data_IF_436150158068
#
_entry.id   IF_436150158068
#
_cell.length_a   1.000
_cell.length_b   1.000
_cell.length_c   1.000
_cell.angle_alpha   90.00
_cell.angle_beta   90.00
_cell.angle_gamma   90.00
#
_symmetry.space_group_name_H-M   'P 1'
#
loop_
_entity.id
_entity.type
_entity.pdbx_description
1 polymer ?
#
# COMPACT_ATOMS: atom_id res chain seq x y z
N UNK A 1 8.17 -0.88 17.41
CA UNK A 1 7.74 -0.70 16.38
C UNK A 1 6.71 -1.45 15.66
N UNK A 2 5.96 -2.13 15.64
CA UNK A 2 4.76 -3.17 15.07
C UNK A 2 4.03 -2.43 16.02
N UNK A 3 4.06 -2.06 17.11
CA UNK A 3 2.45 -1.47 17.90
C UNK A 3 2.26 0.04 17.26
N UNK A 4 3.27 0.69 16.84
CA UNK A 4 3.45 1.83 16.31
C UNK A 4 2.54 1.82 15.01
N UNK A 5 2.79 0.89 14.34
CA UNK A 5 2.31 0.86 12.86
C UNK A 5 0.76 0.08 12.72
N UNK A 6 0.36 -0.68 14.08
CA UNK A 6 -0.71 -1.30 14.40
C UNK A 6 -1.58 0.07 15.11
N UNK A 7 -0.89 1.08 16.14
CA UNK A 7 -2.24 2.21 16.02
C UNK A 7 -2.39 3.40 14.93
N UNK A 8 -1.19 3.22 13.84
CA UNK A 8 -2.04 4.28 12.74
C UNK A 8 -2.75 3.48 12.02
N UNK A 9 -2.92 1.86 11.65
CA UNK A 9 -3.85 1.02 10.76
C UNK A 9 -5.04 0.93 11.77
N UNK A 10 -4.76 1.02 13.34
CA UNK A 10 -6.54 1.17 14.04
C UNK A 10 -7.13 2.16 14.21
N UNK A 11 -7.15 3.41 13.73
CA UNK A 11 -7.31 4.54 13.32
C UNK A 11 -7.60 4.60 11.84
N UNK A 12 -7.82 4.12 11.13
CA UNK A 12 -8.34 3.92 9.37
C UNK A 12 -9.34 2.73 9.74
N UNK A 13 -9.34 2.17 10.14
CA UNK A 13 -9.92 1.04 9.91
C UNK A 13 -11.60 0.78 10.94
N UNK A 14 -11.41 1.53 11.88
CA UNK A 14 -12.46 1.19 12.96
C UNK A 14 -13.73 2.49 13.14
N UNK A 15 -13.78 3.14 11.93
CA UNK A 15 -14.96 4.54 12.36
C UNK A 15 -16.15 4.66 11.19
N UNK A 16 -15.87 3.60 9.78
CA UNK A 16 -16.93 3.80 8.74
C UNK A 16 -17.35 2.60 7.96
N UNK A 17 -18.80 1.81 8.18
CA UNK A 17 -18.94 0.99 7.18
C UNK A 17 -18.64 -0.23 8.18
N UNK A 18 -19.77 -1.18 8.77
CA UNK A 18 -21.41 -1.39 8.36
C UNK A 18 -21.96 -2.08 10.45
N UNK A 19 -22.58 -2.37 10.61
CA UNK A 19 -24.09 -2.10 9.69
C UNK A 19 -25.32 -1.40 10.12
N UNK A 20 -25.96 -0.07 9.36
CA UNK A 20 -27.43 -0.20 9.33
C UNK A 20 -27.95 -0.01 8.49
N UNK A 21 -27.83 -1.10 7.77
CA UNK A 21 -28.77 -1.68 6.44
C UNK A 21 -29.47 -2.91 6.65
N UNK A 22 -31.13 -2.17 8.07
CA UNK A 22 -32.09 -2.78 7.97
C UNK A 22 -33.07 -2.17 7.49
N UNK A 23 -33.63 -1.22 7.01
CA UNK A 23 -34.55 -0.50 6.42
C UNK A 23 -34.24 0.58 5.93
N UNK A 24 -33.83 1.30 4.71
CA UNK A 24 -34.19 2.18 3.84
C UNK A 24 -34.83 1.86 2.50
N UNK A 25 -35.75 2.40 2.06
CA UNK A 25 -36.63 2.12 0.80
C UNK A 25 -36.01 3.00 -0.45
N UNK A 26 -36.47 2.69 -1.61
CA UNK A 26 -35.15 3.14 -3.11
C UNK A 26 -35.37 4.38 -3.68
N UNK A 27 -36.03 5.11 -2.57
CA UNK A 27 -35.64 6.88 -2.82
C UNK A 27 -34.86 7.88 -1.82
N UNK A 28 -34.18 7.33 -0.98
CA UNK A 28 -33.39 7.98 -0.35
C UNK A 28 -31.88 7.93 -0.77
N UNK A 29 -31.71 7.34 -1.81
CA UNK A 29 -30.16 6.64 -2.15
C UNK A 29 -29.89 8.00 -3.23
N UNK A 30 -30.85 8.69 -3.73
CA UNK A 30 -30.39 9.80 -4.74
C UNK A 30 -30.61 11.05 -3.83
N UNK A 31 -30.60 11.08 -2.66
CA UNK A 31 -30.45 12.32 -1.46
C UNK A 31 -29.25 12.22 -0.64
N UNK A 32 -28.48 11.16 -0.52
CA UNK A 32 -27.03 10.90 0.10
C UNK A 32 -26.16 11.23 -0.33
N UNK A 33 -26.42 10.31 -1.88
CA UNK A 33 -25.04 11.03 -2.50
C UNK A 33 -24.95 12.63 -2.66
N UNK A 34 -26.37 13.34 -3.29
CA UNK A 34 -25.82 14.70 -3.27
C UNK A 34 -25.76 15.63 -2.06
N UNK A 35 -26.12 15.30 -0.83
CA UNK A 35 -26.39 15.64 0.46
C UNK A 35 -24.58 15.37 0.75
N UNK A 36 -24.11 14.53 0.54
CA UNK A 36 -22.63 14.21 0.93
C UNK A 36 -21.60 14.93 -0.46
N UNK A 37 -22.28 15.30 -1.55
CA UNK A 37 -21.48 16.41 -2.26
C UNK A 37 -21.69 17.73 -2.08
N UNK A 38 -22.64 17.89 -1.69
CA UNK A 38 -22.72 19.59 -1.24
C UNK A 38 -22.09 19.47 0.09
N UNK A 39 -21.80 18.60 1.47
CA UNK A 39 -20.78 18.53 2.51
C UNK A 39 -19.57 18.59 1.76
N UNK A 40 -18.79 18.04 0.37
CA UNK A 40 -17.73 17.94 0.27
C UNK A 40 -17.13 19.21 -0.06
N UNK A 41 -18.29 20.02 -1.34
CA UNK A 41 -18.17 21.50 -1.76
C UNK A 41 -18.57 22.40 -0.66
N UNK A 42 -18.69 22.20 0.62
CA UNK A 42 -18.79 23.19 1.82
C UNK A 42 -17.26 23.63 2.04
N UNK A 43 -17.23 22.13 2.73
CA UNK A 43 -15.34 21.99 3.25
C UNK A 43 -14.59 22.65 2.24
N UNK A 44 -14.46 22.05 1.20
CA UNK A 44 -13.80 22.45 -0.03
C UNK A 44 -13.40 23.91 0.07
N UNK A 45 -14.50 24.87 0.48
CA UNK A 45 -14.47 26.09 0.53
C UNK A 45 -13.79 26.52 1.40
N UNK A 46 -13.90 25.72 2.60
CA UNK A 46 -13.17 25.98 4.25
C UNK A 46 -11.84 25.60 4.38
N UNK A 47 -11.00 25.08 3.35
CA UNK A 47 -9.38 24.37 2.84
C UNK A 47 -8.73 25.08 2.28
N UNK A 48 -8.76 26.31 2.33
CA UNK A 48 -7.39 27.27 2.09
C UNK A 48 -6.84 27.00 3.10
N UNK A 49 -5.52 26.21 2.77
CA UNK A 49 -4.25 25.45 3.36
C UNK A 49 -4.35 25.30 4.92
N UNK A 50 -5.45 24.58 5.39
CA UNK A 50 -5.33 24.30 7.02
C UNK A 50 -4.18 24.01 7.62
N UNK A 51 -3.82 24.55 8.41
CA UNK A 51 -2.45 23.86 9.43
C UNK A 51 -1.92 22.14 9.31
N UNK A 52 -3.28 21.93 9.72
CA UNK A 52 -2.96 20.23 9.32
C UNK A 52 -2.60 19.61 8.30
N UNK A 53 -3.17 20.35 7.24
CA UNK A 53 -2.91 19.61 6.02
C UNK A 53 -1.18 19.74 5.84
N UNK A 54 -0.47 20.54 5.96
CA UNK A 54 1.08 21.11 6.47
C UNK A 54 1.49 20.01 7.16
N UNK A 55 1.07 19.87 8.60
CA UNK A 55 1.79 19.27 9.64
C UNK A 55 1.74 17.41 8.87
N UNK A 56 0.17 16.47 8.61
CA UNK A 56 0.24 15.75 7.92
C UNK A 56 1.06 15.65 6.67
N UNK A 57 1.34 16.61 5.76
CA UNK A 57 2.46 16.57 4.85
C UNK A 57 3.54 16.27 5.31
N UNK A 58 4.01 16.87 5.88
CA UNK A 58 5.53 17.04 6.89
C UNK A 58 5.91 15.89 7.29
N UNK A 59 4.81 15.29 8.47
CA UNK A 59 5.58 14.08 8.78
C UNK A 59 5.34 12.75 7.89
N UNK A 60 4.26 13.02 6.87
CA UNK A 60 4.48 11.99 6.08
C UNK A 60 5.77 11.60 5.20
N UNK A 61 6.60 13.11 4.66
CA UNK A 61 7.44 13.21 4.11
C UNK A 61 8.76 12.58 4.41
N UNK A 62 8.58 12.76 6.42
CA UNK A 62 9.72 12.54 7.12
C UNK A 62 9.44 10.53 6.89
N UNK A 63 8.11 10.19 7.05
CA UNK A 63 8.78 8.73 7.02
C UNK A 63 8.73 8.21 5.60
N UNK A 64 8.26 9.09 4.70
CA UNK A 64 8.58 8.70 3.14
C UNK A 64 9.94 8.57 2.80
N UNK A 65 10.67 9.60 3.37
CA UNK A 65 12.35 9.96 3.33
C UNK A 65 13.01 8.79 3.93
N UNK A 66 12.64 8.77 5.60
CA UNK A 66 13.18 7.43 6.49
C UNK A 66 12.97 5.99 6.14
N UNK A 67 11.83 6.01 5.25
CA UNK A 67 11.97 4.77 4.73
C UNK A 67 12.81 4.15 3.35
N UNK A 68 12.44 5.21 2.46
CA UNK A 68 13.32 5.43 1.30
C UNK A 68 14.99 5.41 1.50
N UNK A 69 15.51 5.45 2.48
CA UNK A 69 16.96 5.62 2.82
C UNK A 69 17.38 4.29 3.32
N UNK A 70 16.01 3.67 4.19
CA UNK A 70 16.54 2.34 4.66
C UNK A 70 16.30 1.77 3.87
N UNK A 71 15.33 1.20 2.82
CA UNK A 71 15.15 0.35 2.05
C UNK A 71 16.08 0.50 0.95
N UNK A 72 16.85 1.65 0.28
CA UNK A 72 18.09 1.98 0.47
C UNK A 72 19.38 1.09 0.44
N UNK A 73 19.37 1.67 1.66
CA UNK A 73 20.87 1.37 2.62
C UNK A 73 20.58 -0.34 2.75
N UNK A 74 19.72 -1.06 2.24
CA UNK A 74 19.19 -2.60 2.70
C UNK A 74 19.52 -3.10 1.60
N UNK A 75 19.12 -2.62 0.23
CA UNK A 75 19.51 -2.98 -1.06
C UNK A 75 21.25 -3.26 -1.40
N UNK A 76 22.15 -1.70 -0.92
CA UNK A 76 23.54 -1.98 -1.00
C UNK A 76 23.93 -2.83 -0.08
N UNK A 77 23.37 -3.23 1.21
CA UNK A 77 23.86 -4.20 1.83
C UNK A 77 23.50 -5.60 1.41
N UNK A 78 23.36 -5.75 0.55
CA UNK A 78 22.29 -6.98 -0.04
C UNK A 78 22.72 -7.23 -1.31
N UNK A 79 23.61 -6.50 -2.06
CA UNK A 79 24.22 -6.45 -3.27
C UNK A 79 26.12 -6.77 -2.60
N UNK A 80 26.40 -7.03 -1.47
CA UNK A 80 27.29 -7.84 -0.70
C UNK A 80 26.64 -9.19 -0.39
N UNK A 81 27.89 -10.29 -0.92
CA UNK A 81 27.39 -11.71 -0.66
C UNK A 81 27.49 -11.79 0.69
N UNK A 82 27.63 -11.28 2.03
CA UNK A 82 27.30 -12.11 3.16
C UNK A 82 26.49 -12.70 3.24
N UNK A 83 25.36 -12.57 2.97
CA UNK A 83 24.46 -13.74 3.26
C UNK A 83 23.57 -14.69 2.55
N UNK A 84 22.78 -15.79 2.68
CA UNK A 84 22.47 -17.10 2.54
C UNK A 84 21.88 -16.82 0.79
N UNK A 85 21.46 -16.78 -0.53
CA UNK A 85 21.47 -16.42 -1.25
C UNK A 85 19.55 -16.71 -1.32
N UNK A 86 19.27 -17.96 -0.77
CA UNK A 86 17.34 -18.22 -0.35
C UNK A 86 16.78 -17.11 0.47
N UNK A 87 17.31 -16.32 1.39
CA UNK A 87 17.32 -15.34 2.20
C UNK A 87 16.98 -13.93 1.62
N UNK A 88 18.61 -13.58 1.32
CA UNK A 88 18.88 -12.65 0.17
C UNK A 88 17.42 -12.50 -0.74
N UNK A 89 16.95 -13.50 -1.31
CA UNK A 89 15.92 -12.67 -2.22
C UNK A 89 14.80 -12.51 -1.91
N UNK A 90 14.24 -13.15 -0.55
CA UNK A 90 13.20 -12.26 -0.45
C UNK A 90 13.41 -11.40 0.94
N UNK A 91 14.98 -10.60 1.25
CA UNK A 91 15.18 -9.65 1.84
C UNK A 91 14.90 -8.38 0.34
N UNK A 92 15.67 -8.48 -0.95
CA UNK A 92 15.67 -7.92 -2.14
C UNK A 92 14.18 -7.63 -2.52
N UNK A 93 13.19 -8.60 -2.65
CA UNK A 93 11.94 -8.84 -2.69
C UNK A 93 11.11 -7.40 -2.02
N UNK A 94 11.01 -7.80 -0.42
CA UNK A 94 10.67 -6.60 0.44
C UNK A 94 11.00 -5.18 0.06
N UNK A 95 12.19 -5.30 0.15
CA UNK A 95 13.03 -3.78 -0.24
C UNK A 95 12.71 -3.24 -1.56
N UNK A 96 12.81 -3.91 -2.71
CA UNK A 96 12.15 -3.77 -3.66
C UNK A 96 10.70 -3.16 -3.77
N UNK A 97 10.18 -3.67 -3.00
CA UNK A 97 8.84 -3.40 -2.84
C UNK A 97 8.24 -2.36 -1.91
N UNK A 98 9.16 -1.73 -0.76
CA UNK A 98 9.11 -0.82 -0.14
C UNK A 98 9.58 0.19 -0.99
N UNK A 99 10.37 0.40 -2.09
CA UNK A 99 10.67 1.44 -3.14
C UNK A 99 9.29 1.72 -3.87
N UNK A 100 8.92 0.64 -4.51
CA UNK A 100 7.70 0.68 -5.07
C UNK A 100 6.31 1.30 -4.68
N UNK A 101 5.97 0.97 -3.06
CA UNK A 101 4.84 1.70 -2.24
C UNK A 101 5.26 3.09 -2.23
N UNK A 102 7.13 3.08 -1.84
CA UNK A 102 7.60 4.68 -1.35
C UNK A 102 7.23 5.83 -3.08
N UNK A 103 7.38 5.36 -3.87
CA UNK A 103 7.18 6.09 -5.35
C UNK A 103 6.26 6.84 -5.44
N UNK A 104 4.72 6.25 -5.41
CA UNK A 104 3.72 7.11 -5.75
C UNK A 104 3.50 8.25 -4.10
N UNK A 105 3.89 7.95 -3.40
CA UNK A 105 3.91 9.11 -2.42
C UNK A 105 4.83 10.33 -2.87
N UNK A 106 5.67 9.72 -2.73
CA UNK A 106 6.66 10.89 -4.05
C UNK A 106 6.43 12.27 -4.98
N UNK A 107 5.36 10.71 -5.86
CA UNK A 107 5.31 11.35 -7.57
C UNK A 107 3.58 11.76 -7.45
N UNK A 108 2.56 11.52 -6.26
CA UNK A 108 1.12 11.94 -6.08
C UNK A 108 0.93 12.52 -5.48
N UNK A 109 1.20 11.73 -3.93
CA UNK A 109 0.67 12.15 -2.13
C UNK A 109 1.46 13.78 -2.22
N UNK A 110 2.74 13.33 -2.39
CA UNK A 110 3.17 14.86 -2.04
C UNK A 110 2.82 16.29 -2.52
N UNK A 111 3.13 15.65 -3.83
CA UNK A 111 2.54 17.69 -4.83
C UNK A 111 1.25 17.39 -4.70
N UNK A 112 0.54 16.94 -4.08
CA UNK A 112 -1.08 17.06 -4.46
C UNK A 112 -1.15 17.56 -2.68
N UNK A 113 -0.28 17.28 -2.04
CA UNK A 113 -0.61 17.88 -0.35
C UNK A 113 -0.01 19.15 -0.41
N UNK A 114 1.13 19.64 -0.60
CA UNK A 114 1.92 20.62 -0.68
C UNK A 114 1.41 21.67 -2.05
N UNK A 115 1.26 21.47 -2.80
CA UNK A 115 0.88 22.04 -3.92
C UNK A 115 -0.34 22.21 -4.76
N UNK A 116 -1.57 20.78 -4.31
CA UNK A 116 -2.71 21.24 -4.62
C UNK A 116 -2.81 20.46 -5.84
N UNK A 117 -1.51 19.92 -6.59
CA UNK A 117 -1.25 19.09 -7.89
C UNK A 117 -2.72 17.78 -7.77
N UNK A 118 -3.61 18.42 -8.37
CA UNK A 118 -4.17 17.41 -8.90
C UNK A 118 -4.19 16.55 -10.06
N UNK A 119 -4.02 15.22 -10.05
CA UNK A 119 -3.35 14.67 -11.39
C UNK A 119 -4.78 13.99 -11.98
N UNK A 120 -4.53 14.19 -13.33
CA UNK A 120 -6.14 13.61 -14.26
C UNK A 120 -6.01 11.67 -14.26
N UNK A 121 -7.09 11.39 -14.95
CA UNK A 121 -6.97 9.99 -14.60
C UNK A 121 -6.22 10.04 -15.91
N UNK A 122 -5.74 8.87 -17.29
CA UNK A 122 -5.59 7.39 -16.18
C UNK A 122 -4.19 7.68 -15.48
N UNK A 123 -3.60 9.19 -15.46
CA UNK A 123 -2.24 8.55 -14.57
C UNK A 123 -2.52 8.88 -13.33
N UNK A 124 -3.22 9.39 -12.54
CA UNK A 124 -3.59 9.27 -10.98
C UNK A 124 -3.90 7.62 -10.59
N UNK A 125 -4.72 6.72 -11.17
CA UNK A 125 -4.95 5.09 -11.29
C UNK A 125 -3.52 4.15 -11.68
N UNK A 126 -2.79 4.91 -12.21
CA UNK A 126 -0.96 4.43 -12.48
C UNK A 126 -0.86 4.22 -11.61
N UNK A 127 -0.43 5.61 -10.69
CA UNK A 127 0.29 6.21 -9.56
C UNK A 127 -0.08 5.09 -8.78
N UNK A 128 -1.25 5.34 -8.44
CA UNK A 128 -2.01 4.90 -7.20
C UNK A 128 -1.83 3.47 -7.08
N UNK A 129 -2.11 2.68 -8.47
CA UNK A 129 -1.68 1.55 -8.48
C UNK A 129 -0.29 0.67 -7.70
N UNK A 130 0.89 1.27 -8.35
CA UNK A 130 2.18 1.06 -7.24
C UNK A 130 1.80 1.16 -5.88
N UNK A 131 1.31 1.81 -5.13
CA UNK A 131 1.09 1.87 -3.89
C UNK A 131 0.67 0.79 -3.23
N UNK A 132 -0.50 0.33 -4.03
CA UNK A 132 -1.63 -1.41 -3.39
C UNK A 132 -0.37 -2.41 -4.02
N UNK A 133 0.58 -2.71 -4.95
CA UNK A 133 1.34 -3.81 -5.36
C UNK A 133 1.99 -3.31 -4.32
N UNK A 134 2.54 -2.20 -4.78
CA UNK A 134 3.98 -2.08 -2.99
C UNK A 134 3.71 -2.67 -1.96
N UNK A 135 2.74 -2.24 -1.35
CA UNK A 135 1.72 -2.47 0.09
C UNK A 135 1.50 -4.35 -0.19
N UNK A 136 0.77 -4.78 -0.78
CA UNK A 136 0.58 -6.22 -0.66
C UNK A 136 1.80 -6.75 -1.22
N UNK A 137 2.38 -6.85 -2.10
CA UNK A 137 3.85 -7.25 -2.21
C UNK A 137 4.83 -7.84 -0.89
N UNK A 138 4.88 -6.64 -0.01
CA UNK A 138 5.59 -6.16 1.22
C UNK A 138 4.80 -7.19 2.20
N UNK A 139 3.71 -7.06 1.93
CA UNK A 139 2.62 -7.69 3.45
C UNK A 139 3.09 -9.27 2.78
N UNK A 140 2.81 -9.80 1.63
CA UNK A 140 2.63 -11.14 0.76
C UNK A 140 4.38 -11.84 0.99
N UNK A 141 5.21 -10.55 1.21
CA UNK A 141 6.95 -11.25 1.40
C UNK A 141 7.15 -11.15 2.65
N UNK A 142 6.81 -10.55 3.77
CA UNK A 142 6.77 -10.89 5.29
C UNK A 142 6.40 -12.02 5.51
N UNK A 143 4.95 -12.40 4.99
CA UNK A 143 4.37 -13.82 5.34
C UNK A 143 5.23 -15.27 4.45
N UNK A 144 5.59 -15.04 3.32
CA UNK A 144 6.48 -15.67 2.74
C UNK A 144 8.36 -15.66 4.20
N UNK A 145 8.42 -14.90 4.31
CA UNK A 145 9.47 -15.39 5.49
C UNK A 145 8.84 -15.60 6.66
N UNK A 146 8.12 -15.21 7.03
CA UNK A 146 7.38 -15.93 8.28
C UNK A 146 7.27 -17.62 7.84
N UNK A 147 6.78 -18.20 6.93
CA UNK A 147 6.44 -19.60 6.84
C UNK A 147 8.15 -19.62 6.35
N UNK A 148 8.64 -19.12 5.84
CA UNK A 148 10.17 -19.98 5.47
C UNK A 148 10.45 -20.28 6.59
N UNK A 149 10.68 -19.67 7.63
CA UNK A 149 11.40 -19.93 9.22
C UNK A 149 10.81 -21.10 9.69
N UNK A 150 9.38 -21.27 9.51
CA UNK A 150 8.33 -22.08 10.32
C UNK A 150 8.92 -23.50 9.43
N UNK A 151 9.13 -23.63 8.05
CA UNK A 151 9.72 -25.00 7.73
C UNK A 151 10.40 -24.92 7.82
N UNK A 152 11.79 -23.88 7.68
CA UNK A 152 13.35 -24.10 8.73
C UNK A 152 13.04 -25.18 10.08
N UNK A 153 12.29 -24.56 11.18
CA UNK A 153 12.02 -25.03 12.23
C UNK A 153 11.41 -26.77 12.29
N UNK A 154 10.17 -26.86 11.67
CA UNK A 154 9.45 -28.02 11.64
C UNK A 154 9.92 -29.04 10.58
N UNK A 155 10.61 -28.68 9.37
CA UNK A 155 10.86 -29.74 8.20
C UNK A 155 12.33 -29.09 7.81
N UNK A 156 13.29 -29.33 8.78
CA UNK A 156 14.42 -29.24 7.97
C UNK A 156 15.12 -29.67 6.99
N UNK A 157 14.50 -31.36 6.80
CA UNK A 157 14.68 -32.10 5.55
C UNK A 157 14.22 -31.69 4.16
N UNK A 158 12.83 -30.69 4.45
CA UNK A 158 11.91 -30.12 3.29
C UNK A 158 12.54 -28.55 2.74
N UNK A 159 13.32 -28.26 3.89
CA UNK A 159 14.19 -26.96 3.84
C UNK A 159 14.96 -26.80 2.80
N UNK A 160 16.09 -28.28 3.19
CA UNK A 160 17.05 -28.18 2.77
C UNK A 160 16.79 -28.50 1.14
N UNK A 161 15.90 -29.59 0.77
CA UNK A 161 15.95 -29.86 -0.46
C UNK A 161 15.11 -28.50 -1.06
N UNK A 162 14.70 -27.54 -1.07
CA UNK A 162 14.03 -26.75 -1.67
C UNK A 162 14.86 -25.03 -1.79
N UNK A 163 16.10 -25.47 -0.72
CA UNK A 163 16.83 -24.49 -0.59
C UNK A 163 18.37 -25.03 -1.98
N UNK A 164 18.84 -26.34 -2.15
CA UNK A 164 19.26 -27.07 -3.05
C UNK A 164 18.66 -26.16 -4.98
N UNK A 165 17.66 -26.28 -4.22
CA UNK A 165 16.91 -25.92 -6.31
C UNK A 165 16.51 -24.20 -6.43
N UNK A 166 17.80 -23.98 -7.46
CA UNK A 166 17.35 -22.19 -7.63
C UNK A 166 16.16 -22.09 -8.29
N UNK A 167 15.85 -22.84 -9.15
CA UNK A 167 14.41 -22.54 -9.53
C UNK A 167 13.30 -22.34 -8.98
N UNK A 168 13.20 -23.39 -8.01
CA UNK A 168 12.00 -22.94 -6.87
C UNK A 168 12.46 -21.87 -5.79
N UNK A 169 13.68 -21.84 -5.72
CA UNK A 169 13.83 -20.28 -4.74
C UNK A 169 13.71 -18.98 -5.07
N UNK A 170 13.61 -18.67 -6.56
CA UNK A 170 13.37 -18.17 -7.48
C UNK A 170 11.43 -17.78 -7.81
N UNK A 171 10.90 -18.97 -7.85
CA UNK A 171 9.41 -18.90 -7.75
C UNK A 171 9.06 -18.75 -6.69
N UNK A 172 9.47 -18.65 -5.13
CA UNK A 172 8.59 -18.33 -4.20
C UNK A 172 9.22 -17.29 -4.30
N UNK A 173 9.93 -16.29 -4.23
CA UNK A 173 10.40 -15.25 -4.54
C UNK A 173 9.38 -13.99 -5.49
N UNK A 174 8.65 -14.79 -6.76
CA UNK A 174 7.98 -14.39 -7.45
C UNK A 174 6.57 -14.44 -6.54
N UNK A 175 6.18 -15.48 -6.07
CA UNK A 175 4.94 -15.41 -5.83
C UNK A 175 4.04 -14.18 -5.20
N UNK A 176 4.68 -14.07 -3.96
CA UNK A 176 4.24 -12.21 -3.73
C UNK A 176 3.57 -11.16 -4.76
N UNK A 177 4.78 -11.65 -5.85
CA UNK A 177 4.58 -10.26 -6.65
C UNK A 177 3.15 -10.60 -7.86
N UNK A 178 3.24 -12.48 -7.89
CA UNK A 178 1.89 -12.44 -9.10
C UNK A 178 0.71 -12.41 -8.01
N UNK A 179 0.79 -12.90 -6.85
CA UNK A 179 -0.21 -12.66 -6.11
C UNK A 179 -0.99 -11.08 -5.76
N UNK A 180 -0.10 -10.17 -5.34
CA UNK A 180 -0.35 -9.03 -5.78
C UNK A 180 -0.81 -8.28 -6.80
N UNK A 181 -0.28 -8.80 -7.86
CA UNK A 181 -0.70 -8.41 -9.23
C UNK A 181 -1.73 -9.08 -9.79
N UNK A 182 -2.18 -10.44 -9.35
CA UNK A 182 -3.38 -10.80 -9.48
C UNK A 182 -5.01 -10.72 -8.90
N UNK A 183 -4.87 -10.09 -7.84
CA UNK A 183 -5.51 -9.20 -6.66
C UNK A 183 -5.75 -8.37 -7.15
N UNK A 184 -4.77 -7.24 -8.06
CA UNK A 184 -5.51 -6.22 -8.45
C UNK A 184 -6.12 -5.67 -9.41
N UNK A 185 -5.42 -7.22 -10.39
CA UNK A 185 -5.94 -6.83 -12.11
C UNK A 185 -7.33 -7.69 -11.28
N UNK A 186 -8.05 -8.53 -10.74
CA UNK A 186 -9.82 -9.03 -10.34
C UNK A 186 -10.33 -7.82 -9.42
N UNK A 187 -9.49 -6.86 -8.88
CA UNK A 187 -10.57 -5.30 -8.23
C UNK A 187 -10.46 -4.61 -9.68
N UNK A 188 -9.27 -4.48 -10.96
CA UNK A 188 -9.24 -3.59 -11.64
C UNK A 188 -10.48 -4.55 -12.30
N UNK A 189 -10.90 -5.45 -13.28
CA UNK A 189 -12.27 -6.10 -13.48
C UNK A 189 -13.17 -5.98 -12.98
N UNK A 190 -13.18 -5.89 -12.12
CA UNK A 190 -14.73 -5.43 -10.89
C UNK A 190 -15.01 -4.04 -11.17
N UNK A 191 -14.35 -3.19 -11.80
CA UNK A 191 -14.51 -1.58 -12.47
C UNK A 191 -13.87 -1.26 -10.72
N UNK A 192 -13.42 -1.72 -9.82
CA UNK A 192 -12.59 -0.46 -8.63
C UNK A 192 -11.51 -0.25 -8.68
N UNK A 193 -11.15 0.76 -8.53
CA UNK A 193 -9.70 1.51 -9.04
C UNK A 193 -9.64 2.44 -7.94
N UNK A 194 -8.22 2.31 -7.50
CA UNK A 194 -7.46 3.57 -6.64
C UNK A 194 -7.05 4.91 -7.07
N UNK A 195 -7.38 5.76 -6.63
CA UNK A 195 -7.36 7.49 -7.03
C UNK A 195 -6.32 7.43 -5.96
N UNK A 196 -5.43 8.75 -6.12
CA UNK A 196 -5.26 9.49 -5.14
C UNK A 196 -6.53 10.87 -4.85
N UNK A 197 -7.13 10.82 -3.35
CA UNK A 197 -7.87 11.71 -3.38
C UNK A 197 -7.42 13.18 -2.79
N UNK A 198 -7.53 14.06 -2.96
CA UNK A 198 -6.83 15.43 -2.49
C UNK A 198 -7.76 15.97 -1.52
N UNK A 199 -8.71 15.25 -1.26
CA UNK A 199 -9.60 16.39 -0.34
C UNK A 199 -9.16 15.29 1.12
N UNK A 200 -9.16 13.93 0.74
CA UNK A 200 -8.47 13.11 1.87
C UNK A 200 -7.54 12.91 2.02
N UNK A 201 -6.37 13.55 1.41
CA UNK A 201 -5.14 13.21 1.57
C UNK A 201 -4.70 12.20 1.64
N UNK A 202 -5.14 11.38 0.85
CA UNK A 202 -5.24 9.23 0.85
C UNK A 202 -5.39 8.87 0.17
N UNK A 203 -5.01 7.63 0.02
CA UNK A 203 -5.17 6.91 -1.68
C UNK A 203 -7.05 6.10 -1.28
N UNK A 204 -7.94 6.10 -1.93
CA UNK A 204 -9.22 5.84 -2.14
C UNK A 204 -9.38 5.00 -3.56
N UNK A 205 -10.79 3.89 -2.84
CA UNK A 205 -11.04 3.33 -3.85
C UNK A 205 -12.30 3.93 -4.48
N UNK A 206 -12.59 3.83 -5.70
CA UNK A 206 -13.48 4.16 -6.24
C UNK A 206 -14.16 3.17 -6.98
N UNK A 207 -15.23 2.86 -7.01
CA UNK A 207 -15.90 1.90 -8.00
C UNK A 207 -17.10 1.91 -8.62
N UNK A 208 -17.23 1.51 -9.64
CA UNK A 208 -18.24 1.85 -10.73
C UNK A 208 -19.71 1.32 -10.33
#
# INVERSE_FOLDING_TARGET
MLKFWEEVVSLDYDKSFAPVLSKVHPLEIVGMSTALDCLRELHAVEEEMSSQRILYGVALTLISVVSLVMNTLLLLILFNDAMDRFFRLHLLSAAFSGLVAVAPIFCALIPAIFFDLRLDDPTNIIISFTDTLGYLTLTMTTTAIAFDRFVFFLLPKLHKRLSDNSLIIGCFAAVPWVAAASMIIHMTFNGCHKRTDPYALTFTYSCR
#
